data_IF_807429585143
#
_entry.id   IF_807429585143
#
_cell.length_a   1.000
_cell.length_b   1.000
_cell.length_c   1.000
_cell.angle_alpha   90.00
_cell.angle_beta   90.00
_cell.angle_gamma   90.00
#
_symmetry.space_group_name_H-M   'P 1'
#
loop_
_entity.id
_entity.type
_entity.pdbx_description
1 polymer ?
#
# COMPACT_ATOMS: atom_id res chain seq x y z
N UNK A 1 -17.04 15.74 2.76
CA UNK A 1 -17.64 14.81 2.60
C UNK A 1 -16.95 13.74 2.05
N UNK A 2 -17.03 12.55 2.97
CA UNK A 2 -16.21 11.36 2.38
C UNK A 2 -16.82 10.29 0.77
N UNK A 3 -15.69 10.12 0.26
CA UNK A 3 -15.94 9.42 -0.70
C UNK A 3 -14.82 8.30 -1.05
N UNK A 4 -16.08 7.30 -0.90
CA UNK A 4 -14.92 5.72 -1.23
C UNK A 4 -14.10 5.68 -1.99
N UNK A 5 -14.49 6.01 -2.94
CA UNK A 5 -13.45 5.67 -4.33
C UNK A 5 -12.47 6.48 -4.33
N UNK A 6 -12.34 7.85 -3.94
CA UNK A 6 -11.14 8.81 -3.64
C UNK A 6 -10.18 8.07 -2.51
N UNK A 7 -10.83 7.58 -1.63
CA UNK A 7 -10.57 6.77 -1.33
C UNK A 7 -9.70 5.42 -1.40
N UNK A 8 -10.55 4.92 -1.90
CA UNK A 8 -9.83 3.71 -2.14
C UNK A 8 -8.22 4.01 -2.86
N UNK A 9 -9.19 4.89 -4.33
CA UNK A 9 -7.50 5.15 -4.92
C UNK A 9 -6.13 5.63 -4.37
N UNK A 10 -6.39 6.74 -3.14
CA UNK A 10 -5.81 7.21 -2.34
C UNK A 10 -4.72 6.29 -2.43
N UNK A 11 -5.24 5.14 -1.46
CA UNK A 11 -4.48 4.16 -0.72
C UNK A 11 -4.18 3.16 -2.15
N UNK A 12 -4.40 3.04 -3.19
CA UNK A 12 -3.99 2.48 -3.56
C UNK A 12 -2.90 2.83 -4.73
N UNK A 13 -2.64 4.75 -4.82
CA UNK A 13 -1.44 4.86 -4.70
C UNK A 13 -0.59 5.09 -3.80
N UNK A 14 -0.54 4.99 -2.50
CA UNK A 14 0.27 4.88 -1.56
C UNK A 14 0.98 3.73 -1.70
N UNK A 15 0.17 2.55 -1.88
CA UNK A 15 0.65 1.46 -1.94
C UNK A 15 1.64 0.98 -3.15
N UNK A 16 1.25 1.48 -4.11
CA UNK A 16 2.21 1.56 -5.37
C UNK A 16 3.28 2.25 -5.02
N UNK A 17 3.48 3.78 -4.67
CA UNK A 17 4.33 4.62 -4.11
C UNK A 17 5.20 3.66 -3.40
N UNK A 18 4.90 2.83 -2.14
CA UNK A 18 5.68 2.03 -1.78
C UNK A 18 6.50 0.82 -2.34
N UNK A 19 5.88 0.22 -3.37
CA UNK A 19 5.76 -1.30 -4.48
C UNK A 19 7.63 -0.15 -4.80
N UNK A 20 7.63 0.62 -5.28
CA UNK A 20 8.33 1.28 -5.91
C UNK A 20 9.62 1.58 -5.23
N UNK A 21 9.55 1.91 -3.97
CA UNK A 21 10.33 2.00 -2.73
C UNK A 21 10.93 1.17 -2.35
N UNK A 22 10.21 0.22 -2.44
CA UNK A 22 10.64 -1.51 -1.98
C UNK A 22 11.30 -1.95 -2.93
N UNK A 23 11.23 -2.15 -4.39
CA UNK A 23 11.96 -2.44 -6.10
C UNK A 23 13.43 -1.55 -5.84
N UNK A 24 13.36 -0.37 -5.39
CA UNK A 24 14.73 0.81 -5.80
C UNK A 24 15.79 0.15 -4.35
N UNK A 25 14.90 -0.62 -3.02
CA UNK A 25 15.81 -0.97 -2.35
C UNK A 25 16.44 -2.27 -2.76
N UNK A 26 16.03 -3.02 -3.08
CA UNK A 26 15.76 -4.34 -3.60
C UNK A 26 17.05 -4.40 -4.70
N UNK A 27 16.82 -3.45 -5.65
CA UNK A 27 17.48 -3.70 -6.73
C UNK A 27 18.93 -2.96 -5.76
N UNK A 28 19.04 -2.25 -5.05
CA UNK A 28 20.00 -1.65 -4.55
C UNK A 28 20.91 -3.01 -3.84
N UNK A 29 20.58 -3.83 -2.95
CA UNK A 29 20.67 -5.05 -2.83
C UNK A 29 21.11 -5.43 -3.35
N UNK A 30 20.24 -5.85 -4.53
CA UNK A 30 20.96 -6.95 -5.37
C UNK A 30 22.08 -6.35 -5.67
N UNK A 31 22.21 -5.44 -6.27
CA UNK A 31 23.56 -4.80 -7.15
C UNK A 31 24.44 -4.77 -5.86
N UNK A 32 24.52 -4.79 -4.93
CA UNK A 32 25.64 -4.97 -3.53
C UNK A 32 26.41 -6.35 -3.96
N UNK A 33 25.00 -7.27 -3.49
CA UNK A 33 25.17 -8.62 -3.69
C UNK A 33 26.09 -9.25 -4.73
N UNK A 34 25.53 -8.79 -5.70
CA UNK A 34 26.51 -9.16 -6.76
C UNK A 34 27.93 -8.80 -7.17
N UNK A 35 28.05 -7.13 -6.92
CA UNK A 35 29.65 -6.55 -6.51
C UNK A 35 30.53 -7.22 -5.70
N UNK A 36 29.59 -7.82 -4.39
CA UNK A 36 30.87 -7.93 -3.15
C UNK A 36 30.27 -9.61 -3.16
N UNK A 37 29.99 -10.46 -3.68
CA UNK A 37 30.07 -12.08 -4.33
C UNK A 37 30.92 -12.54 -2.93
N UNK A 38 29.84 -13.69 -2.55
CA UNK A 38 31.10 -14.38 -1.61
C UNK A 38 31.41 -13.74 -0.44
N UNK A 39 31.10 -12.04 -0.31
CA UNK A 39 31.84 -11.53 1.05
C UNK A 39 30.40 -11.22 2.32
N UNK A 40 30.57 -11.47 3.52
CA UNK A 40 29.55 -11.40 4.14
C UNK A 40 29.61 -9.57 4.64
N UNK A 41 28.43 -9.05 5.29
CA UNK A 41 28.07 -7.84 5.97
C UNK A 41 29.60 -7.02 6.14
N UNK A 42 30.39 -7.57 7.25
CA UNK A 42 31.18 -7.40 8.09
C UNK A 42 33.01 -7.01 7.06
N UNK A 43 32.40 -7.72 5.74
CA UNK A 43 33.81 -7.78 4.84
C UNK A 43 33.17 -6.37 3.71
N UNK A 44 31.80 -5.82 3.44
CA UNK A 44 31.95 -4.79 3.01
C UNK A 44 32.79 -3.48 3.39
N UNK A 45 32.85 -2.58 2.21
CA UNK A 45 33.33 -1.15 2.88
C UNK A 45 32.41 -1.08 3.30
N UNK A 46 32.84 0.25 4.72
CA UNK A 46 31.96 0.83 5.65
C UNK A 46 30.91 1.49 5.32
N UNK A 47 30.75 2.32 4.20
CA UNK A 47 29.98 3.33 3.63
C UNK A 47 28.73 2.52 3.13
N UNK A 48 29.21 0.95 2.45
CA UNK A 48 28.44 0.21 1.96
C UNK A 48 27.52 -0.63 2.91
N UNK A 49 28.13 -0.63 4.11
CA UNK A 49 27.46 -1.69 5.30
C UNK A 49 26.34 -0.81 5.36
N UNK A 50 26.49 0.58 6.28
CA UNK A 50 25.81 1.29 6.57
C UNK A 50 24.65 1.87 5.58
N UNK A 51 25.05 1.88 4.04
CA UNK A 51 24.04 2.11 3.53
C UNK A 51 23.18 0.92 3.34
N UNK A 52 23.47 -0.45 2.71
CA UNK A 52 23.15 -1.69 3.34
C UNK A 52 21.93 -2.16 4.36
N UNK A 53 22.55 -1.20 5.46
CA UNK A 53 21.90 -1.28 6.82
C UNK A 53 20.70 -1.11 6.61
N UNK A 54 20.91 1.04 6.19
CA UNK A 54 19.62 1.75 6.47
C UNK A 54 18.59 1.18 5.17
N UNK A 55 19.09 0.65 3.93
CA UNK A 55 17.93 0.32 3.24
C UNK A 55 17.16 -1.10 3.60
N UNK A 56 18.12 -1.59 4.33
CA UNK A 56 17.59 -3.12 4.55
C UNK A 56 16.37 -2.78 5.79
N UNK A 57 16.30 -1.92 6.29
CA UNK A 57 15.73 -1.39 7.03
C UNK A 57 14.52 -1.05 7.12
N UNK A 58 15.29 0.39 5.83
CA UNK A 58 13.35 0.75 4.93
C UNK A 58 13.05 -0.06 3.95
N UNK A 59 13.28 -1.19 3.79
CA UNK A 59 12.44 -2.20 3.00
C UNK A 59 11.49 -2.69 3.66
N UNK A 60 11.90 -3.35 4.71
CA UNK A 60 11.33 -3.50 6.07
C UNK A 60 10.24 -2.76 6.87
N UNK A 61 10.72 -1.56 6.82
CA UNK A 61 8.88 -0.64 7.81
C UNK A 61 8.53 -0.37 6.05
N UNK A 62 8.70 0.12 4.91
CA UNK A 62 7.63 0.06 3.48
C UNK A 62 7.08 -1.29 3.34
N UNK A 63 7.90 -1.88 4.00
CA UNK A 63 6.83 -3.55 3.29
C UNK A 63 5.74 -3.95 4.92
N UNK A 64 5.94 -3.26 6.00
CA UNK A 64 5.19 -3.42 7.31
C UNK A 64 3.59 -2.58 6.58
N UNK A 65 4.20 -0.91 6.41
CA UNK A 65 3.18 -0.07 5.93
C UNK A 65 2.10 -0.45 4.93
N UNK A 66 2.94 -1.13 3.74
CA UNK A 66 2.28 -1.59 2.58
C UNK A 66 1.46 -3.01 3.11
N UNK A 67 1.69 -3.48 4.20
CA UNK A 67 0.42 -4.47 4.64
C UNK A 67 -0.38 -3.67 4.94
N UNK A 68 -0.10 -2.63 5.91
CA UNK A 68 -1.60 -2.04 6.81
C UNK A 68 -2.47 -1.47 5.69
N UNK A 69 -1.74 -1.03 4.78
CA UNK A 69 -1.85 -0.26 3.95
C UNK A 69 -3.06 -0.86 3.09
N UNK A 70 -2.76 -2.07 2.92
CA UNK A 70 -3.42 -3.23 1.93
C UNK A 70 -4.38 -3.72 2.80
N UNK A 71 -4.59 -3.64 4.23
CA UNK A 71 -6.03 -4.56 5.07
C UNK A 71 -6.78 -3.18 5.20
N UNK A 72 -6.29 -1.72 5.36
CA UNK A 72 -7.26 -0.74 4.97
C UNK A 72 -7.95 -0.55 3.85
N UNK A 73 -7.20 -1.28 2.94
CA UNK A 73 -7.79 -1.22 1.35
C UNK A 73 -8.80 -1.81 1.06
N UNK A 74 -8.37 -3.19 1.78
CA UNK A 74 -9.17 -4.37 1.68
C UNK A 74 -10.77 -3.80 2.70
N UNK A 75 -10.08 -3.24 3.53
CA UNK A 75 -11.73 -3.07 4.70
C UNK A 75 -12.60 -1.73 3.91
N UNK A 76 -11.84 -0.98 3.29
CA UNK A 76 -12.49 -0.04 2.40
C UNK A 76 -13.26 -0.07 0.61
N UNK A 77 -12.54 -1.52 0.56
CA UNK A 77 -13.50 -1.77 -0.48
C UNK A 77 -14.41 -2.31 -0.20
N UNK A 78 -14.45 -3.48 1.17
CA UNK A 78 -15.24 -4.40 1.27
C UNK A 78 -16.69 -3.78 2.13
N UNK A 79 -16.50 -2.21 2.75
CA UNK A 79 -17.16 -0.82 3.18
C UNK A 79 -17.95 -0.38 1.90
N UNK A 80 -17.34 -0.23 0.54
CA UNK A 80 -17.87 0.22 -0.44
C UNK A 80 -18.59 -1.00 -1.44
N UNK A 81 -18.06 -2.39 -1.39
CA UNK A 81 -18.74 -3.09 -2.11
C UNK A 81 -20.49 -2.98 -1.01
N UNK A 82 -19.91 -3.00 0.25
CA UNK A 82 -21.36 -3.57 0.77
C UNK A 82 -22.35 -2.14 0.79
N UNK A 83 -21.77 -1.11 0.61
CA UNK A 83 -22.93 0.22 0.70
C UNK A 83 -23.26 0.22 -0.88
N UNK A 84 -22.37 -0.24 -1.83
CA UNK A 84 -23.39 -0.26 -3.38
C UNK A 84 -24.78 -1.06 -3.07
N UNK A 85 -23.93 -2.52 -2.27
CA UNK A 85 -25.53 -3.64 -2.62
C UNK A 85 -26.12 -3.30 -1.80
N UNK A 86 -26.42 -2.33 -0.52
CA UNK A 86 -27.63 -2.09 0.18
C UNK A 86 -27.68 -0.79 -0.16
N UNK A 87 -27.28 0.17 -0.39
CA UNK A 87 -27.39 1.67 -0.82
C UNK A 87 -27.73 1.81 -2.20
N UNK A 88 -27.51 1.19 -3.39
CA UNK A 88 -27.92 1.28 -4.59
C UNK A 88 -29.05 0.84 -4.56
N UNK A 89 -29.67 -0.63 -3.77
CA UNK A 89 -30.88 -0.59 -3.55
C UNK A 89 -32.39 -0.10 -2.90
N UNK A 90 -31.55 0.74 -1.93
CA UNK A 90 -32.18 1.86 -1.32
C UNK A 90 -32.36 3.22 -2.49
N UNK A 91 -31.20 3.88 -2.85
CA UNK A 91 -31.23 4.98 -3.74
C UNK A 91 -31.61 4.80 -4.72
N UNK A 92 -31.61 3.87 -5.17
CA UNK A 92 -32.70 3.46 -6.26
C UNK A 92 -33.79 3.68 -6.03
N UNK A 93 -34.01 3.48 -4.91
CA UNK A 93 -35.17 3.62 -4.20
C UNK A 93 -34.99 5.40 -3.57
N UNK A 94 -34.00 5.98 -3.61
CA UNK A 94 -33.98 6.74 -3.49
C UNK A 94 -33.81 7.49 -3.53
N UNK A 95 -33.88 7.13 -3.56
CA UNK A 95 -34.32 7.90 -4.04
C UNK A 95 -34.72 7.84 -3.86
N UNK A 96 -34.73 7.08 -3.38
CA UNK A 96 -35.55 7.12 -3.06
C UNK A 96 -35.70 7.53 -2.99
N UNK A 97 -35.51 6.85 -2.48
CA UNK A 97 -35.56 7.47 -1.41
C UNK A 97 -35.77 7.06 -1.54
N UNK A 98 -36.28 7.36 -1.31
CA UNK A 98 -36.32 8.19 -0.93
C UNK A 98 -36.41 8.12 -0.76
N UNK A 99 -36.62 7.38 -1.38
CA UNK A 99 -37.42 8.16 -0.80
C UNK A 99 -37.58 7.81 -1.03
N UNK A 100 -38.26 7.37 -0.71
CA UNK A 100 -38.32 8.13 -0.30
C UNK A 100 -38.77 8.15 -0.11
N UNK A 101 -39.04 7.95 0.12
CA UNK A 101 -39.20 8.27 0.24
C UNK A 101 -39.48 8.43 0.41
N UNK A 102 -39.53 8.27 0.21
CA UNK A 102 -39.70 8.51 0.45
C UNK A 102 -40.13 8.37 0.38
N UNK A 103 -39.98 8.16 0.16
CA UNK A 103 -40.15 8.27 0.46
C UNK A 103 -39.94 8.00 0.78
#
# INVERSE_FOLDING_TARGET
MYNAEESIKELEDQIAKLDHLILMGETFIHMVNMSFEGRTLNELPADIQEDYISIMKDISESRALKRDLELMLQAAESIFNNAAAYGLAQDERETDTEVDADE
#
